data_IF_147877889411
#
_entry.id   IF_147877889411
#
_cell.length_a   1.000
_cell.length_b   1.000
_cell.length_c   1.000
_cell.angle_alpha   90.00
_cell.angle_beta   90.00
_cell.angle_gamma   90.00
#
_symmetry.space_group_name_H-M   'P 1'
#
loop_
_entity.id
_entity.type
_entity.pdbx_description
1 polymer ?
#
# COMPACT_ATOMS: atom_id res chain seq x y z
N UNK A 1 35.66 1.59 12.60
CA UNK A 1 35.23 1.86 14.24
C UNK A 1 34.14 1.17 14.53
N UNK A 2 34.57 0.40 16.10
CA UNK A 2 33.50 -0.52 16.42
C UNK A 2 32.40 0.12 17.33
N UNK A 3 31.44 0.47 17.12
CA UNK A 3 30.48 1.24 18.23
C UNK A 3 30.10 0.35 19.48
N UNK A 4 30.57 0.87 20.74
CA UNK A 4 30.20 0.10 21.64
C UNK A 4 27.99 -0.11 21.64
N UNK A 5 28.48 -1.48 22.37
CA UNK A 5 27.05 -2.25 22.81
C UNK A 5 26.02 -0.99 23.55
N UNK A 6 26.79 -0.04 24.10
CA UNK A 6 25.75 0.81 24.96
C UNK A 6 25.37 2.12 24.20
N UNK A 7 26.04 2.17 23.18
CA UNK A 7 26.17 3.65 22.74
C UNK A 7 24.61 3.61 21.99
N UNK A 8 23.85 4.67 22.36
CA UNK A 8 22.73 5.43 22.01
C UNK A 8 22.81 5.38 20.39
N UNK A 9 23.67 6.15 19.79
CA UNK A 9 23.59 5.78 18.25
C UNK A 9 23.72 4.10 17.71
N UNK A 10 24.13 3.68 17.96
CA UNK A 10 24.13 2.26 17.77
C UNK A 10 23.02 1.44 17.89
N UNK A 11 22.04 1.69 18.61
CA UNK A 11 20.91 1.08 19.55
C UNK A 11 19.96 1.93 18.08
N UNK A 12 19.89 3.08 17.58
CA UNK A 12 19.30 3.92 16.81
C UNK A 12 19.62 3.36 15.44
N UNK A 13 20.80 3.40 14.89
CA UNK A 13 21.15 2.59 13.71
C UNK A 13 20.84 1.32 13.79
N UNK A 14 20.60 0.53 14.38
CA UNK A 14 20.24 -1.54 14.92
C UNK A 14 18.76 -1.09 14.85
N UNK A 15 18.12 -0.09 15.20
CA UNK A 15 16.61 -0.51 15.20
C UNK A 15 16.11 0.06 14.12
N UNK A 16 16.76 0.86 13.49
CA UNK A 16 16.41 1.80 11.86
C UNK A 16 16.91 0.38 11.19
N UNK A 17 17.71 -0.56 11.48
CA UNK A 17 18.09 -1.45 9.97
C UNK A 17 17.38 -2.39 10.37
N UNK A 18 16.90 -2.79 11.69
CA UNK A 18 15.33 -3.79 11.71
C UNK A 18 14.44 -3.44 11.37
N UNK A 19 14.07 -2.37 11.79
CA UNK A 19 12.13 -1.63 11.29
C UNK A 19 12.23 -1.42 9.88
N UNK A 20 13.64 -1.18 9.11
CA UNK A 20 13.31 -1.49 7.22
C UNK A 20 13.60 -2.82 6.91
N UNK A 21 13.88 -3.65 7.35
CA UNK A 21 14.15 -5.53 7.34
C UNK A 21 12.87 -5.34 8.07
N UNK A 22 12.09 -5.78 8.54
CA UNK A 22 10.55 -5.96 9.19
C UNK A 22 9.97 -5.38 8.17
N UNK A 23 9.98 -4.17 7.87
CA UNK A 23 9.10 -3.47 6.83
C UNK A 23 8.85 -4.29 5.38
N UNK A 24 10.15 -4.48 4.87
CA UNK A 24 10.06 -5.38 3.79
C UNK A 24 9.99 -7.06 3.26
N UNK A 25 10.21 -7.96 4.53
CA UNK A 25 9.02 -9.01 4.91
C UNK A 25 8.10 -9.03 5.38
N UNK A 26 7.49 -7.78 6.07
CA UNK A 26 5.96 -7.91 5.90
C UNK A 26 5.05 -7.43 5.40
N UNK A 27 5.83 -6.38 4.16
CA UNK A 27 5.31 -6.04 2.88
C UNK A 27 5.16 -7.04 2.06
N UNK A 28 5.92 -8.16 1.89
CA UNK A 28 6.34 -9.18 1.25
C UNK A 28 5.12 -10.63 1.43
N UNK A 29 5.46 -11.21 2.96
CA UNK A 29 4.95 -12.04 3.55
C UNK A 29 3.37 -12.13 3.86
N UNK A 30 2.46 -13.18 4.18
CA UNK A 30 1.42 -13.09 4.56
C UNK A 30 1.65 -13.22 6.35
N UNK A 31 2.29 -13.87 6.65
CA UNK A 31 2.95 -13.65 8.21
C UNK A 31 3.37 -12.68 8.40
N UNK A 32 2.92 -11.77 9.26
CA UNK A 32 3.92 -10.46 9.74
C UNK A 32 3.89 -10.56 10.68
N UNK A 33 5.65 -9.52 11.21
CA UNK A 33 6.03 -9.55 12.67
C UNK A 33 5.72 -8.44 13.05
N UNK A 34 4.46 -8.24 13.91
CA UNK A 34 3.84 -7.16 14.29
C UNK A 34 4.54 -6.27 15.19
N UNK A 35 5.11 -5.16 15.82
CA UNK A 35 5.59 -4.15 16.60
C UNK A 35 4.90 -4.58 17.78
N UNK A 36 3.69 -4.93 18.12
CA UNK A 36 3.17 -5.44 19.17
C UNK A 36 2.34 -6.29 18.71
N UNK A 37 3.53 -7.69 19.40
CA UNK A 37 2.69 -9.27 19.26
C UNK A 37 1.54 -9.37 20.09
N UNK A 38 0.28 -9.58 20.32
CA UNK A 38 -1.12 -10.45 20.28
C UNK A 38 -0.83 -12.17 21.12
N UNK A 39 -0.73 -12.52 22.06
CA UNK A 39 -0.52 -13.45 22.45
C UNK A 39 -1.52 -14.54 21.71
N UNK A 40 -2.29 -14.20 21.23
CA UNK A 40 -3.64 -15.64 20.99
C UNK A 40 -3.87 -15.25 19.49
N UNK A 41 -3.15 -14.58 18.76
CA UNK A 41 -3.41 -14.66 17.00
C UNK A 41 -2.43 -14.41 16.48
N UNK A 42 -2.47 -15.10 15.47
CA UNK A 42 -1.22 -15.52 13.98
C UNK A 42 -1.91 -14.02 13.73
N UNK A 43 -0.66 -13.00 13.11
CA UNK A 43 -0.40 -11.90 12.91
C UNK A 43 -0.63 -12.16 11.32
N UNK A 44 -1.81 -11.59 10.78
CA UNK A 44 -1.71 -11.93 9.02
C UNK A 44 -1.90 -10.45 9.03
N UNK A 45 -1.31 -10.55 7.12
CA UNK A 45 -1.52 -9.07 6.56
C UNK A 45 -2.91 -8.22 6.40
N UNK A 46 -4.12 -9.48 6.51
CA UNK A 46 -5.48 -8.77 6.74
C UNK A 46 -5.59 -8.04 7.45
N UNK A 47 -5.04 -8.00 8.72
CA UNK A 47 -5.46 -7.53 9.55
C UNK A 47 -4.16 -6.61 10.45
N UNK A 48 -3.35 -6.80 9.73
CA UNK A 48 -2.22 -5.86 10.23
C UNK A 48 -0.90 -4.91 9.35
N UNK A 49 -1.26 -3.83 9.61
CA UNK A 49 -0.90 -2.39 8.05
C UNK A 49 0.12 -1.50 9.12
N UNK A 50 1.35 -1.38 8.09
CA UNK A 50 2.64 -0.08 8.64
C UNK A 50 2.17 0.97 9.00
N UNK A 51 2.92 1.65 9.84
CA UNK A 51 2.55 3.03 9.95
C UNK A 51 3.36 3.52 8.52
N UNK A 52 2.61 4.73 8.29
CA UNK A 52 3.37 5.48 7.41
C UNK A 52 4.10 6.21 7.44
N UNK A 53 4.88 6.02 9.29
CA UNK A 53 5.89 7.34 9.39
C UNK A 53 7.35 6.45 9.99
N UNK A 54 6.41 5.40 10.84
CA UNK A 54 7.69 4.61 11.25
C UNK A 54 7.91 3.29 11.05
N UNK A 55 6.97 2.45 9.26
CA UNK A 55 6.60 1.49 8.72
C UNK A 55 6.84 0.11 10.13
N UNK A 56 6.74 0.54 11.40
CA UNK A 56 6.33 -0.42 12.23
C UNK A 56 4.71 -1.23 11.71
N UNK A 57 4.64 -2.25 11.72
CA UNK A 57 3.23 -3.12 11.38
C UNK A 57 2.36 -3.24 13.07
N UNK A 58 1.13 -2.23 12.51
CA UNK A 58 0.28 -2.61 13.71
C UNK A 58 -1.20 -3.23 13.18
N UNK A 59 -1.92 -3.65 14.41
CA UNK A 59 -3.37 -3.95 14.08
C UNK A 59 -4.14 -2.76 13.32
N UNK A 60 -4.92 -3.08 12.36
CA UNK A 60 -5.49 -1.26 11.77
C UNK A 60 -6.27 -0.74 12.75
N UNK A 61 -6.97 -1.47 13.92
CA UNK A 61 -7.43 -0.80 15.16
C UNK A 61 -6.34 0.27 16.07
N UNK A 62 -5.05 -0.43 16.02
CA UNK A 62 -4.24 -0.26 17.08
C UNK A 62 -3.39 1.10 16.06
N UNK A 63 -3.31 1.05 15.27
CA UNK A 63 -2.67 2.49 13.96
C UNK A 63 -3.06 3.28 14.68
N UNK A 64 -4.16 3.50 14.46
CA UNK A 64 -4.77 4.80 15.10
C UNK A 64 -4.36 5.58 16.01
N UNK A 65 -4.42 4.77 16.89
CA UNK A 65 -4.36 5.45 18.67
C UNK A 65 -2.43 5.41 18.34
N UNK A 66 -1.58 4.74 17.49
CA UNK A 66 -0.39 4.70 17.52
C UNK A 66 0.13 5.85 16.88
N UNK A 67 -0.64 6.20 15.63
CA UNK A 67 -0.19 7.37 14.76
C UNK A 67 -0.58 9.04 16.13
N UNK A 68 -1.81 9.14 17.11
CA UNK A 68 -2.19 10.34 17.41
C UNK A 68 -1.54 10.52 18.53
N UNK A 69 -0.53 9.26 19.06
CA UNK A 69 -0.22 9.29 20.86
C UNK A 69 1.54 9.09 20.67
N UNK A 70 1.74 7.84 19.99
CA UNK A 70 2.69 7.25 20.73
C UNK A 70 4.04 6.98 19.05
N UNK A 71 3.13 7.79 17.90
CA UNK A 71 4.31 7.77 16.64
C UNK A 71 5.29 8.37 16.63
N UNK A 72 6.66 8.19 17.40
CA UNK A 72 7.36 9.41 17.52
C UNK A 72 8.53 9.97 16.26
N UNK A 73 8.37 9.06 15.08
CA UNK A 73 8.47 9.32 13.38
C UNK A 73 7.34 10.53 13.15
N UNK A 74 6.59 10.48 13.97
CA UNK A 74 5.74 11.52 12.82
C UNK A 74 5.93 12.97 13.29
N UNK A 75 6.02 13.87 12.13
CA UNK A 75 5.85 15.17 12.01
C UNK A 75 5.42 15.86 12.46
N UNK A 76 5.51 16.91 14.03
CA UNK A 76 4.68 17.98 14.46
C UNK A 76 4.18 18.45 13.90
N UNK A 77 4.70 18.99 12.76
CA UNK A 77 3.15 19.57 11.84
C UNK A 77 2.42 19.11 11.03
N UNK A 78 2.35 17.46 11.33
CA UNK A 78 1.36 16.71 10.59
C UNK A 78 -0.04 16.34 11.25
N UNK A 79 -1.06 17.40 11.02
CA UNK A 79 -2.38 17.33 11.24
C UNK A 79 -2.99 15.39 11.70
N UNK A 80 -3.92 15.61 12.20
CA UNK A 80 -4.74 14.18 11.98
C UNK A 80 -4.67 13.81 10.94
N UNK A 81 -4.33 12.28 10.75
CA UNK A 81 -4.50 11.61 9.59
C UNK A 81 -6.33 10.74 9.11
N UNK A 82 -7.23 11.42 8.74
CA UNK A 82 -8.20 11.44 8.13
C UNK A 82 -8.80 9.93 8.09
N UNK A 83 -7.87 9.17 6.75
CA UNK A 83 -7.85 7.92 6.27
C UNK A 83 -6.60 7.50 7.16
N UNK A 84 -6.60 6.65 8.22
CA UNK A 84 -5.26 5.92 8.53
C UNK A 84 -4.89 4.59 7.46
N UNK A 85 -5.60 4.03 6.94
CA UNK A 85 -5.79 2.86 6.51
C UNK A 85 -5.37 3.10 5.09
N UNK A 86 -5.60 4.65 4.17
CA UNK A 86 -5.04 4.63 3.04
C UNK A 86 -3.72 5.02 2.99
N UNK A 87 -3.48 5.81 3.73
CA UNK A 87 -1.76 6.37 4.07
C UNK A 87 -0.63 5.12 4.70
N UNK A 88 -1.36 4.15 5.08
CA UNK A 88 -0.87 2.85 5.22
C UNK A 88 -0.29 2.51 4.22
N UNK A 89 -1.36 2.55 2.93
CA UNK A 89 -1.20 1.33 2.00
C UNK A 89 -0.30 2.31 1.31
N UNK A 90 -0.39 3.42 1.02
CA UNK A 90 0.70 4.56 0.02
C UNK A 90 1.98 4.40 0.24
N UNK A 91 2.29 3.39 1.81
CA UNK A 91 3.49 3.34 1.70
C UNK A 91 4.01 1.63 1.50
N UNK A 92 3.16 1.06 1.28
CA UNK A 92 3.26 -0.32 0.78
C UNK A 92 4.22 -0.61 -0.63
N UNK A 93 4.83 -1.20 -0.63
CA UNK A 93 5.82 -1.77 -2.18
C UNK A 93 4.67 -2.67 -2.88
N UNK A 94 3.45 -3.07 -2.68
CA UNK A 94 2.72 -3.88 -3.04
C UNK A 94 2.05 -3.91 -4.55
N UNK A 95 3.22 -3.22 -5.17
CA UNK A 95 2.15 -2.60 -6.85
C UNK A 95 3.54 -2.45 -7.63
N UNK A 96 3.29 -2.78 -9.03
CA UNK A 96 3.85 -3.57 -9.91
C UNK A 96 4.83 -2.18 -9.98
N UNK A 97 6.44 -2.47 -10.61
CA UNK A 97 7.35 -1.13 -10.64
C UNK A 97 7.06 -0.05 -11.82
N UNK A 98 6.12 -0.37 -12.33
CA UNK A 98 5.96 0.41 -13.81
C UNK A 98 4.90 1.58 -13.49
N UNK A 99 4.45 1.07 -12.21
CA UNK A 99 3.04 2.10 -11.52
C UNK A 99 3.60 3.44 -11.12
N UNK A 100 3.07 4.53 -11.72
CA UNK A 100 3.32 6.29 -12.00
C UNK A 100 2.61 6.38 -10.54
N UNK A 101 3.36 7.77 -10.29
CA UNK A 101 3.43 8.21 -8.88
C UNK A 101 1.45 8.07 -7.90
N UNK A 102 1.17 9.01 -9.15
CA UNK A 102 -0.29 9.50 -9.33
C UNK A 102 -0.94 7.80 -8.97
N UNK A 103 -0.96 6.65 -9.50
CA UNK A 103 -1.42 5.40 -9.20
C UNK A 103 -0.90 5.31 -7.61
N UNK A 104 0.19 4.94 -7.29
CA UNK A 104 0.68 4.44 -6.29
C UNK A 104 0.42 5.03 -4.81
N UNK A 105 0.41 6.90 -5.49
CA UNK A 105 -0.39 7.18 -4.02
C UNK A 105 -1.64 8.03 -3.82
N UNK A 106 -2.15 8.08 -5.10
CA UNK A 106 -3.86 8.65 -4.90
C UNK A 106 -5.24 7.55 -5.16
N UNK A 107 -4.57 6.36 -6.05
CA UNK A 107 -5.36 5.66 -6.91
C UNK A 107 -5.66 4.19 -5.97
N UNK A 108 -4.48 3.53 -6.04
CA UNK A 108 -4.11 2.37 -5.40
C UNK A 108 -4.32 2.48 -3.50
N UNK A 109 -4.43 3.71 -2.67
CA UNK A 109 -4.72 3.64 -1.60
C UNK A 109 -6.00 3.56 -1.06
N UNK A 110 -6.72 4.05 -1.90
CA UNK A 110 -8.23 3.86 -2.40
C UNK A 110 -8.53 2.67 -2.45
N UNK A 111 -7.91 1.83 -3.11
CA UNK A 111 -8.83 0.50 -3.66
C UNK A 111 -9.00 -0.32 -2.68
N UNK A 112 -10.18 -1.19 -2.76
CA UNK A 112 -10.18 -2.43 -1.62
C UNK A 112 -9.15 -3.00 -1.33
N UNK A 113 -9.05 -3.71 -0.17
CA UNK A 113 -7.41 -4.10 0.29
C UNK A 113 -7.91 -5.79 0.22
N UNK A 114 -8.33 -6.50 -1.53
CA UNK A 114 -9.19 -7.83 -1.63
C UNK A 114 -7.84 -8.29 -2.93
N UNK A 115 -8.43 -9.24 -3.15
CA UNK A 115 -7.44 -10.30 -4.30
C UNK A 115 -7.30 -9.64 -5.43
N UNK A 116 -8.85 -9.05 -5.78
CA UNK A 116 -8.65 -8.55 -7.05
C UNK A 116 -7.62 -7.36 -7.13
N UNK A 117 -7.34 -6.49 -5.69
CA UNK A 117 -6.92 -5.18 -6.10
C UNK A 117 -5.31 -6.13 -6.10
N UNK A 118 -5.06 -7.28 -5.44
CA UNK A 118 -3.66 -7.39 -5.51
C UNK A 118 -3.51 -8.34 -7.07
N UNK A 119 -4.37 -8.34 -7.81
CA UNK A 119 -3.29 -9.09 -9.15
C UNK A 119 -3.53 -8.21 -9.90
N UNK A 120 -4.78 -7.04 -9.54
CA UNK A 120 -4.77 -6.21 -10.87
C UNK A 120 -3.68 -5.36 -10.56
N UNK A 121 -2.93 -4.90 -9.43
CA UNK A 121 -1.68 -4.01 -9.02
C UNK A 121 -0.88 -4.48 -9.37
N UNK A 122 -0.79 -6.20 -9.33
CA UNK A 122 0.70 -6.72 -10.09
C UNK A 122 1.20 -7.19 -11.61
N UNK A 123 -0.05 -6.59 -12.43
CA UNK A 123 -0.13 -6.94 -13.98
C UNK A 123 0.09 -5.37 -14.50
N UNK A 124 1.42 -6.17 -15.30
CA UNK A 124 2.26 -5.00 -16.04
C UNK A 124 1.57 -4.45 -17.11
N UNK A 125 0.50 -4.96 -17.72
CA UNK A 125 -0.28 -4.20 -18.49
C UNK A 125 -1.46 -3.58 -18.45
N UNK A 126 -2.26 -4.03 -17.10
CA UNK A 126 -3.12 -3.38 -16.49
C UNK A 126 -2.55 -1.93 -16.07
N UNK A 127 -1.77 -2.14 -14.91
CA UNK A 127 -0.62 -0.72 -14.69
C UNK A 127 -0.19 0.14 -15.83
N UNK A 128 0.05 -0.50 -16.92
CA UNK A 128 0.39 0.75 -18.08
C UNK A 128 -0.70 1.32 -18.59
N UNK A 129 -1.81 0.95 -18.79
CA UNK A 129 -3.00 0.93 -19.18
C UNK A 129 -3.72 1.90 -17.86
N UNK A 130 -3.90 1.78 -16.80
CA UNK A 130 -3.84 2.77 -15.82
C UNK A 130 -3.43 4.13 -15.64
N UNK A 131 -1.94 3.63 -16.03
CA UNK A 131 -0.94 5.13 -15.89
C UNK A 131 -1.28 5.76 -17.08
N UNK A 132 -1.92 5.36 -18.51
CA UNK A 132 -2.43 5.96 -19.65
C UNK A 132 -4.22 6.82 -18.89
N UNK A 133 -4.53 6.78 -18.63
CA UNK A 133 -5.76 6.75 -18.03
C UNK A 133 -5.58 7.98 -16.87
N UNK A 134 -4.39 7.71 -16.42
CA UNK A 134 -4.32 8.84 -14.49
C UNK A 134 -3.81 9.72 -15.63
N UNK A 135 -3.06 9.95 -16.87
CA UNK A 135 -2.69 11.12 -17.50
C UNK A 135 -3.84 11.35 -18.24
N UNK A 136 -4.63 10.68 -18.80
CA UNK A 136 -5.76 11.63 -19.56
C UNK A 136 -6.63 12.05 -19.11
N UNK A 137 -6.61 11.61 -17.39
CA UNK A 137 -7.68 12.22 -16.69
C UNK A 137 -7.37 12.94 -15.22
N UNK A 138 -6.10 13.25 -15.20
CA UNK A 138 -5.48 13.64 -14.04
C UNK A 138 -5.96 14.50 -13.23
N UNK A 139 -7.28 15.38 -12.93
CA UNK A 139 -7.29 15.74 -11.75
C UNK A 139 -9.00 16.21 -11.89
N UNK A 140 -9.57 14.98 -11.61
CA UNK A 140 -10.85 14.64 -10.90
C UNK A 140 -10.97 13.98 -9.99
N UNK A 141 -11.48 13.40 -8.85
CA UNK A 141 -11.81 12.70 -8.26
C UNK A 141 -13.40 11.43 -8.30
N UNK A 142 -13.53 11.80 -9.76
CA UNK A 142 -14.43 11.52 -10.82
C UNK A 142 -13.70 10.10 -11.27
N UNK A 143 -12.89 10.81 -11.80
CA UNK A 143 -11.95 9.82 -12.93
C UNK A 143 -11.34 8.86 -12.12
N UNK A 144 -10.77 9.30 -10.67
CA UNK A 144 -10.80 7.90 -9.76
C UNK A 144 -11.30 6.96 -9.68
N UNK A 145 -12.54 7.07 -9.57
CA UNK A 145 -13.50 6.30 -9.07
C UNK A 145 -14.24 5.38 -10.35
N UNK A 146 -13.67 6.11 -11.59
CA UNK A 146 -14.33 5.30 -13.22
C UNK A 146 -12.92 4.31 -13.00
N UNK A 147 -11.82 4.69 -12.83
CA UNK A 147 -10.66 3.88 -12.72
C UNK A 147 -10.68 2.42 -12.26
N UNK A 148 -11.54 3.24 -10.79
CA UNK A 148 -11.46 1.87 -10.02
C UNK A 148 -12.48 0.65 -10.27
N UNK A 149 -13.68 1.21 -10.66
CA UNK A 149 -14.86 0.30 -11.70
C UNK A 149 -14.26 -0.46 -12.45
N UNK A 150 -13.40 0.15 -13.76
CA UNK A 150 -12.88 -0.42 -14.75
C UNK A 150 -11.49 -1.51 -14.11
N UNK A 151 -11.12 -1.43 -13.51
CA UNK A 151 -9.89 -2.27 -12.90
C UNK A 151 -10.79 -3.46 -12.05
N UNK A 152 -11.98 -2.87 -11.30
CA UNK A 152 -12.92 -4.41 -11.28
C UNK A 152 -13.49 -5.11 -11.98
N UNK A 153 -14.63 -4.33 -12.83
CA UNK A 153 -14.92 -5.12 -14.58
C UNK A 153 -13.92 -5.76 -15.50
N UNK A 154 -12.94 -5.40 -15.37
CA UNK A 154 -11.37 -6.07 -15.83
C UNK A 154 -11.05 -7.58 -15.39
N UNK A 155 -11.04 -7.66 -14.48
CA UNK A 155 -11.13 -9.17 -13.82
C UNK A 155 -12.41 -9.26 -14.08
N UNK A 156 -13.64 -9.37 -13.79
CA UNK A 156 -14.86 -10.02 -13.85
C UNK A 156 -15.29 -10.96 -15.12
N UNK A 157 -14.60 -10.28 -16.08
CA UNK A 157 -14.71 -10.41 -17.39
C UNK A 157 -13.89 -12.13 -17.47
N UNK A 158 -12.91 -12.22 -17.03
CA UNK A 158 -11.96 -13.09 -17.33
C UNK A 158 -11.27 -13.87 -16.44
N UNK A 159 -11.24 -15.04 -16.35
CA UNK A 159 -10.25 -15.68 -15.92
C UNK A 159 -8.88 -16.54 -16.53
N UNK A 160 -9.13 -15.33 -18.17
CA UNK A 160 -8.28 -16.02 -19.42
C UNK A 160 -7.35 -15.06 -19.68
N UNK A 161 -7.59 -13.52 -19.67
CA UNK A 161 -7.15 -12.57 -19.94
C UNK A 161 -5.79 -12.75 -20.17
N UNK A 162 -4.78 -12.94 -21.01
CA UNK A 162 -3.21 -12.66 -21.79
C UNK A 162 -2.86 -12.01 -22.07
N UNK A 163 -3.96 -11.21 -22.47
CA UNK A 163 -3.84 -9.59 -23.67
C UNK A 163 -5.08 -8.60 -23.73
N UNK A 164 -4.61 -7.68 -22.77
CA UNK A 164 -5.68 -6.38 -22.56
C UNK A 164 -6.33 -6.02 -24.25
N UNK A 165 -5.37 -6.28 -24.93
CA UNK A 165 -6.03 -5.83 -26.54
C UNK A 165 -7.09 -5.85 -27.03
N UNK A 166 -8.00 -6.86 -26.10
CA UNK A 166 -9.68 -6.74 -26.77
C UNK A 166 -10.02 -6.35 -26.06
N UNK A 167 -9.88 -5.73 -24.80
CA UNK A 167 -10.86 -4.76 -23.97
C UNK A 167 -10.74 -3.37 -24.68
N UNK A 168 -9.96 -3.25 -25.30
CA UNK A 168 -9.89 -1.45 -26.27
C UNK A 168 -10.69 -1.44 -26.88
N UNK A 169 -11.63 -2.55 -27.76
CA UNK A 169 -12.81 -2.25 -28.73
C UNK A 169 -13.96 -2.57 -27.91
N UNK A 170 -14.14 -2.57 -25.91
CA UNK A 170 -15.36 -2.77 -25.53
C UNK A 170 -15.19 -1.24 -24.78
N UNK A 171 -14.24 -1.01 -24.08
CA UNK A 171 -14.57 0.22 -23.66
C UNK A 171 -14.51 1.36 -24.57
N UNK A 172 -14.25 1.35 -25.87
CA UNK A 172 -14.69 2.64 -26.65
C UNK A 172 -15.85 2.38 -27.06
N UNK A 173 -16.46 1.95 -26.64
CA UNK A 173 -18.50 1.83 -26.55
C UNK A 173 -19.08 2.37 -25.68
N UNK A 174 -18.14 2.49 -24.44
CA UNK A 174 -18.77 2.77 -23.35
C UNK A 174 -18.27 4.27 -22.41
N UNK A 175 -17.54 4.78 -23.29
CA UNK A 175 -17.86 6.24 -23.36
C UNK A 175 -18.06 7.02 -24.86
#
# INVERSE_FOLDING_TARGET
>A
MKLSKDDSKRQQLLKQVLDEGNFLYNSSNHIVIPHHRSHHKESTKENYIPCPFCKGFYSKRNLRNHLNLNCKSKPNHQHRIQNVQAASRATLPQIHPHASKVIREQIYPKLSNDEITRIVCNDAHIIEFVNLMAIKYSNSTHHQAMIRSILIEMKKRDDKITNILFLNRTILILL
#
